data_IF_844871530860
#
_entry.id   IF_844871530860
#
_cell.length_a   1.000
_cell.length_b   1.000
_cell.length_c   1.000
_cell.angle_alpha   90.00
_cell.angle_beta   90.00
_cell.angle_gamma   90.00
#
_symmetry.space_group_name_H-M   'P 1'
#
loop_
_entity.id
_entity.type
_entity.pdbx_description
1 polymer ?
#
# COMPACT_ATOMS: atom_id res chain seq x y z
N UNK A 1 22.24 52.61 10.96
CA UNK A 1 21.49 52.40 9.76
C UNK A 1 21.71 51.56 9.31
N UNK A 2 20.61 50.49 9.04
CA UNK A 2 20.79 48.48 8.93
C UNK A 2 21.68 48.13 7.53
N UNK A 3 22.60 47.38 7.86
CA UNK A 3 23.06 46.71 6.45
C UNK A 3 22.23 45.56 6.29
N UNK A 4 21.74 45.33 5.65
CA UNK A 4 20.25 44.37 5.45
C UNK A 4 20.68 42.90 5.26
N UNK A 5 20.98 41.63 6.01
CA UNK A 5 20.93 40.36 5.84
C UNK A 5 20.33 40.12 4.43
N UNK A 6 21.15 39.49 3.47
CA UNK A 6 20.67 38.88 2.61
C UNK A 6 21.07 37.32 2.26
N UNK A 7 19.95 36.43 3.73
CA UNK A 7 20.71 34.95 3.63
C UNK A 7 19.64 34.38 2.76
N UNK A 8 20.01 33.94 1.41
CA UNK A 8 18.78 33.49 0.81
C UNK A 8 18.80 31.72 1.12
N UNK A 9 17.73 31.67 1.93
CA UNK A 9 17.32 30.24 2.44
C UNK A 9 17.28 29.35 0.89
N UNK A 10 18.03 28.95 0.34
CA UNK A 10 17.97 27.84 -0.51
C UNK A 10 16.96 26.34 0.59
N UNK A 11 15.73 26.82 0.06
CA UNK A 11 15.30 24.95 0.86
C UNK A 11 15.70 24.20 -0.32
N UNK A 12 16.81 23.44 0.66
CA UNK A 12 17.15 22.07 -0.15
C UNK A 12 15.64 21.45 0.65
N UNK A 13 14.56 20.77 -0.30
CA UNK A 13 13.80 20.25 -0.02
C UNK A 13 14.57 18.56 -0.10
N UNK A 14 14.42 18.34 1.31
CA UNK A 14 14.91 16.99 1.78
C UNK A 14 13.56 16.17 1.20
N UNK A 15 13.59 15.19 0.01
CA UNK A 15 13.31 14.56 -0.20
C UNK A 15 13.86 12.93 0.51
N UNK A 16 13.35 12.74 1.68
CA UNK A 16 13.70 11.51 2.30
C UNK A 16 13.16 10.15 2.02
N UNK A 17 13.82 10.12 1.06
CA UNK A 17 13.93 8.55 0.31
C UNK A 17 13.11 7.82 1.92
N UNK A 18 12.46 7.29 1.96
CA UNK A 18 12.28 6.07 3.41
C UNK A 18 12.08 5.20 2.45
N UNK A 19 13.49 4.63 2.35
CA UNK A 19 13.66 3.49 2.05
C UNK A 19 12.91 2.22 2.90
N UNK A 20 11.94 1.60 2.33
CA UNK A 20 11.89 -0.03 3.60
C UNK A 20 12.79 -0.86 3.50
N UNK A 21 13.26 -1.18 4.61
CA UNK A 21 14.70 -1.61 4.92
C UNK A 21 14.55 -2.94 3.76
N UNK A 22 15.11 -3.00 3.27
CA UNK A 22 15.72 -3.81 1.52
C UNK A 22 16.84 -4.31 2.32
N UNK A 23 17.21 -4.79 3.12
CA UNK A 23 18.34 -5.46 3.45
C UNK A 23 19.06 -6.16 2.65
N UNK A 24 20.34 -5.97 1.97
CA UNK A 24 21.38 -6.81 1.52
C UNK A 24 22.59 -6.93 2.49
N UNK A 25 22.36 -8.28 2.79
CA UNK A 25 23.86 -9.21 3.43
C UNK A 25 23.30 -10.51 2.62
N UNK A 26 24.33 -11.04 1.93
CA UNK A 26 24.26 -12.23 1.86
C UNK A 26 24.16 -13.22 2.46
N UNK A 27 23.68 -14.36 2.73
CA UNK A 27 23.82 -15.69 3.10
C UNK A 27 22.98 -15.81 4.63
N UNK A 28 21.93 -15.69 5.22
CA UNK A 28 21.09 -16.09 5.87
C UNK A 28 19.70 -16.03 5.37
N UNK A 29 18.46 -16.82 5.23
CA UNK A 29 17.31 -16.64 4.43
C UNK A 29 17.24 -15.51 5.14
N UNK A 30 16.60 -14.43 4.18
CA UNK A 30 16.08 -12.89 4.38
C UNK A 30 14.69 -13.26 5.02
N UNK A 31 14.48 -13.44 6.32
CA UNK A 31 12.81 -13.71 6.96
C UNK A 31 11.94 -12.71 5.96
N UNK A 32 11.39 -13.11 5.20
CA UNK A 32 10.24 -12.19 4.34
C UNK A 32 9.21 -12.02 5.76
N UNK A 33 9.80 -10.45 6.00
CA UNK A 33 8.79 -10.00 7.47
C UNK A 33 7.71 -9.36 6.03
N UNK A 34 6.20 -10.26 6.96
CA UNK A 34 5.12 -9.42 6.19
C UNK A 34 4.98 -7.97 6.75
N UNK A 35 4.57 -7.12 5.38
CA UNK A 35 3.93 -6.04 6.04
C UNK A 35 2.66 -6.33 6.90
N UNK A 36 2.88 -5.17 7.95
CA UNK A 36 1.63 -5.03 8.74
C UNK A 36 1.64 -4.02 9.73
N UNK A 37 0.63 -3.44 10.21
CA UNK A 37 0.88 -2.62 11.58
C UNK A 37 -0.14 -1.31 10.58
N UNK A 38 0.04 -0.19 11.08
CA UNK A 38 -0.18 1.17 10.90
C UNK A 38 0.60 2.20 9.77
N UNK A 39 -0.24 2.37 8.37
CA UNK A 39 0.34 3.07 7.55
C UNK A 39 -0.08 4.32 8.02
N UNK A 40 0.74 5.73 8.35
CA UNK A 40 0.24 6.84 8.92
C UNK A 40 1.00 7.72 7.82
N UNK A 41 1.48 7.65 7.00
CA UNK A 41 2.60 8.09 5.93
C UNK A 41 2.01 7.13 4.08
N UNK A 42 2.16 8.19 3.33
CA UNK A 42 2.25 7.85 2.06
C UNK A 42 3.26 6.73 1.67
N UNK A 43 2.86 5.70 1.31
CA UNK A 43 4.00 4.69 1.14
C UNK A 43 3.56 3.64 -0.39
N UNK A 44 4.59 3.24 -0.50
CA UNK A 44 4.32 2.33 -1.87
C UNK A 44 4.93 0.79 -1.48
N UNK A 45 3.95 -0.02 -2.02
CA UNK A 45 4.13 -1.45 -1.85
C UNK A 45 4.60 -1.85 -3.58
N UNK A 46 5.81 -2.49 -3.49
CA UNK A 46 6.07 -2.97 -5.15
C UNK A 46 6.93 -4.42 -4.70
N UNK A 47 7.03 -4.79 -6.30
CA UNK A 47 7.68 -6.61 -5.89
C UNK A 47 7.19 -7.39 -5.72
N UNK A 48 7.08 -9.08 -4.75
CA UNK A 48 6.85 -10.04 -4.54
C UNK A 48 7.10 -9.74 -3.07
N UNK A 49 5.69 -9.88 -2.43
CA UNK A 49 5.64 -9.16 -0.97
C UNK A 49 4.76 -9.82 -0.14
N UNK A 50 4.88 -10.82 1.27
CA UNK A 50 3.67 -10.88 2.17
C UNK A 50 3.07 -9.53 2.90
N UNK A 51 1.59 -9.65 3.10
CA UNK A 51 1.29 -8.79 4.21
C UNK A 51 -0.09 -9.41 5.17
N UNK A 52 0.12 -9.09 6.37
CA UNK A 52 -0.84 -9.37 7.47
C UNK A 52 -1.72 -7.76 7.69
N UNK A 53 -2.12 -8.08 8.72
CA UNK A 53 -3.20 -6.65 8.88
C UNK A 53 -2.31 -5.74 8.92
N UNK A 54 -3.08 -4.92 8.12
CA UNK A 54 -2.74 -3.30 7.96
C UNK A 54 -3.77 -2.89 7.77
N UNK A 55 -3.45 -0.91 8.75
CA UNK A 55 -4.48 -0.13 8.53
C UNK A 55 -3.97 1.23 8.24
N UNK A 56 -4.03 1.79 6.91
CA UNK A 56 -4.35 2.74 6.21
C UNK A 56 -5.34 4.18 7.02
N UNK A 57 -4.10 4.66 7.65
CA UNK A 57 -4.64 5.91 8.12
C UNK A 57 -5.28 7.06 7.88
N UNK A 58 -6.15 7.89 8.14
CA UNK A 58 -6.95 9.21 7.60
C UNK A 58 -5.80 10.24 7.26
N UNK A 59 -5.58 10.16 6.28
CA UNK A 59 -4.36 11.33 5.52
C UNK A 59 -3.45 10.18 4.85
N UNK A 60 -3.12 9.42 4.54
CA UNK A 60 -2.23 8.27 4.53
C UNK A 60 -3.19 7.76 3.34
N UNK A 61 -2.21 7.29 1.98
CA UNK A 61 -2.22 6.63 0.68
C UNK A 61 -1.49 5.51 1.07
N UNK A 62 -1.70 4.45 0.68
CA UNK A 62 -1.08 3.17 0.63
C UNK A 62 -1.32 3.02 -1.43
N UNK A 63 -0.02 2.85 -1.93
CA UNK A 63 -0.03 2.48 -3.35
C UNK A 63 0.12 1.25 -3.47
N UNK A 64 0.05 0.51 -4.10
CA UNK A 64 0.17 -1.02 -4.46
C UNK A 64 1.10 -0.74 -6.23
N UNK A 65 2.07 -0.59 -6.50
CA UNK A 65 2.59 -0.73 -7.93
C UNK A 65 1.78 -2.13 -8.83
N UNK A 66 2.24 -0.94 -10.08
CA UNK A 66 1.42 -2.39 -10.53
C UNK A 66 2.42 -3.27 -11.14
N UNK A 67 2.23 -4.57 -11.10
CA UNK A 67 3.04 -5.60 -11.38
C UNK A 67 3.67 -6.35 -10.11
N UNK A 68 3.22 -5.68 -8.97
CA UNK A 68 2.63 -6.64 -7.83
C UNK A 68 2.04 -7.65 -7.66
N UNK A 69 3.11 -8.67 -6.64
CA UNK A 69 2.29 -9.79 -6.11
C UNK A 69 2.20 -10.01 -4.98
N UNK A 70 1.11 -9.83 -4.14
CA UNK A 70 0.96 -9.67 -2.61
C UNK A 70 0.24 -10.69 -2.51
N UNK A 71 1.04 -11.45 -1.31
CA UNK A 71 0.60 -12.41 -0.63
C UNK A 71 0.18 -12.56 0.88
N UNK A 72 -1.13 -12.27 0.88
CA UNK A 72 -2.06 -12.06 2.21
C UNK A 72 -1.70 -13.56 3.20
N UNK A 73 -1.54 -13.05 4.66
CA UNK A 73 -1.18 -14.54 5.86
C UNK A 73 -3.15 -14.78 5.73
N UNK A 74 -3.30 -16.41 6.53
CA UNK A 74 -3.95 -16.33 7.08
C UNK A 74 -5.28 -15.84 7.54
N UNK A 75 -5.96 -14.94 6.97
CA UNK A 75 -7.09 -14.04 7.60
C UNK A 75 -6.46 -12.70 7.74
N UNK A 76 -5.42 -12.30 6.89
CA UNK A 76 -4.99 -11.36 6.92
C UNK A 76 -5.99 -9.92 5.96
N UNK A 77 -6.03 -8.50 6.48
CA UNK A 77 -6.45 -7.64 6.31
C UNK A 77 -6.15 -6.10 5.77
N UNK A 78 -6.31 -5.58 4.85
CA UNK A 78 -6.68 -4.26 4.83
C UNK A 78 -7.33 -3.17 5.10
N UNK A 79 -7.76 -2.83 6.51
CA UNK A 79 -8.38 -1.54 6.21
C UNK A 79 -7.83 -0.22 5.84
N UNK A 80 -8.90 0.63 5.54
CA UNK A 80 -8.49 1.30 4.55
C UNK A 80 -9.08 2.79 5.16
N UNK A 81 -8.90 3.86 5.76
CA UNK A 81 -9.70 4.84 6.71
C UNK A 81 -8.94 5.91 6.02
N UNK A 82 -7.65 6.18 5.04
CA UNK A 82 -7.08 6.92 4.34
C UNK A 82 -7.49 6.66 2.91
N UNK A 83 -6.70 5.94 2.54
CA UNK A 83 -6.86 6.01 0.97
C UNK A 83 -5.69 4.63 0.17
N UNK A 84 -6.31 3.63 -0.74
CA UNK A 84 -5.72 2.95 -1.26
C UNK A 84 -5.66 2.87 -2.76
N UNK A 85 -4.33 3.06 -3.31
CA UNK A 85 -4.31 2.64 -4.81
C UNK A 85 -3.71 1.33 -5.25
N UNK A 86 -4.63 0.56 -5.83
CA UNK A 86 -4.03 -0.81 -6.33
C UNK A 86 -3.88 -1.23 -8.23
N UNK A 87 -2.63 -0.87 -8.31
CA UNK A 87 -2.91 -0.62 -10.00
C UNK A 87 -2.81 0.49 -10.47
N UNK A 88 -2.33 0.65 -11.52
CA UNK A 88 -2.62 1.61 -12.92
C UNK A 88 -3.41 0.99 -14.02
N UNK A 89 -3.95 1.63 -15.16
CA UNK A 89 -4.56 1.79 -16.22
C UNK A 89 -3.95 1.50 -17.22
N UNK A 90 -2.27 1.19 -17.39
CA UNK A 90 -1.76 1.00 -18.19
C UNK A 90 -0.26 -0.25 -18.45
N UNK A 91 -0.16 -0.12 -17.45
CA UNK A 91 1.24 -1.29 -16.31
C UNK A 91 0.63 -2.53 -15.99
N UNK A 92 1.28 -3.46 -15.52
CA UNK A 92 1.30 -4.65 -16.03
C UNK A 92 -0.37 -5.00 -14.73
N UNK A 93 -0.45 -6.24 -14.33
CA UNK A 93 -1.97 -6.26 -13.41
C UNK A 93 -1.05 -6.58 -12.41
N UNK A 94 -1.68 -6.25 -10.68
CA UNK A 94 -1.54 -6.22 -9.37
C UNK A 94 -2.34 -7.34 -9.50
N UNK A 95 -1.48 -8.41 -8.28
CA UNK A 95 -2.14 -9.85 -8.00
C UNK A 95 -1.45 -9.60 -6.67
N UNK A 96 -3.39 -10.06 -5.93
CA UNK A 96 -3.45 -9.97 -4.77
C UNK A 96 -3.88 -11.62 -4.33
N UNK A 97 -3.22 -12.82 -3.67
CA UNK A 97 -3.72 -13.69 -3.12
C UNK A 97 -3.42 -14.01 -2.13
N UNK A 98 -2.90 -15.52 -1.76
CA UNK A 98 -2.85 -15.75 0.09
C UNK A 98 -1.83 -16.39 -0.25
N UNK A 99 -0.78 -16.33 1.14
CA UNK A 99 0.44 -16.78 1.44
C UNK A 99 0.33 -18.21 1.71
N UNK A 100 -0.46 -19.29 1.88
CA UNK A 100 -0.70 -20.48 1.95
C UNK A 100 -1.88 -21.53 1.31
N UNK A 101 -2.65 -22.70 1.81
CA UNK A 101 -3.22 -23.41 1.89
C UNK A 101 -4.99 -22.35 2.05
N UNK A 102 -4.82 -21.83 3.07
CA UNK A 102 -5.47 -21.12 3.78
C UNK A 102 -6.20 -19.51 3.12
N UNK A 103 -7.31 -18.67 2.85
CA UNK A 103 -7.48 -17.93 2.35
C UNK A 103 -7.35 -16.52 3.05
N UNK A 104 -6.63 -15.86 2.67
CA UNK A 104 -6.89 -14.36 2.87
C UNK A 104 -8.24 -13.49 3.60
N UNK A 105 -7.94 -12.29 4.24
CA UNK A 105 -9.30 -11.84 4.42
C UNK A 105 -10.08 -11.13 3.54
N UNK A 106 -9.68 -10.09 3.21
CA UNK A 106 -10.18 -9.04 2.38
C UNK A 106 -10.05 -7.66 3.10
N UNK A 107 -9.77 -6.77 1.53
CA UNK A 107 -9.68 -4.88 2.09
C UNK A 107 -11.27 -3.92 2.26
N UNK A 108 -10.86 -3.98 3.33
CA UNK A 108 -11.92 -3.24 3.89
C UNK A 108 -12.11 -1.31 3.80
N UNK A 109 -12.85 -1.03 3.21
CA UNK A 109 -13.09 0.48 3.19
C UNK A 109 -13.62 1.06 4.47
N UNK A 110 -13.03 1.82 5.18
CA UNK A 110 -13.90 2.67 6.62
C UNK A 110 -14.97 3.88 5.73
N UNK A 111 -15.65 3.83 6.88
CA UNK A 111 -16.47 5.30 6.33
C UNK A 111 -15.97 6.38 5.77
N UNK A 112 -14.62 6.65 5.99
CA UNK A 112 -14.04 7.85 5.71
C UNK A 112 -13.04 7.53 4.55
N UNK A 113 -13.10 5.82 4.17
CA UNK A 113 -11.78 5.59 3.33
C UNK A 113 -12.36 5.75 1.96
N UNK A 114 -11.37 5.70 0.95
CA UNK A 114 -11.81 5.44 -0.75
C UNK A 114 -10.65 4.47 -1.08
N UNK A 115 -10.89 3.80 -2.25
CA UNK A 115 -10.27 2.83 -2.46
C UNK A 115 -10.08 2.70 -4.32
N UNK A 116 -9.34 2.77 -4.87
CA UNK A 116 -9.07 2.61 -6.00
C UNK A 116 -8.36 1.32 -6.96
N UNK A 117 -9.07 0.39 -7.38
CA UNK A 117 -8.63 -0.21 -8.25
C UNK A 117 -8.95 -0.66 -9.23
N UNK A 118 -7.53 -0.77 -9.99
CA UNK A 118 -6.86 -0.90 -11.61
C UNK A 118 -6.25 -2.00 -11.95
N UNK A 119 -6.61 -2.19 -12.77
CA UNK A 119 -6.11 -3.85 -13.81
C UNK A 119 -5.65 -4.84 -12.56
N UNK A 120 -6.39 -4.86 -11.48
CA UNK A 120 -5.84 -5.63 -10.20
C UNK A 120 -6.71 -6.89 -9.81
N UNK A 121 -6.01 -8.14 -9.61
CA UNK A 121 -6.84 -9.26 -9.40
C UNK A 121 -6.86 -9.72 -7.88
N UNK A 122 -7.69 -10.18 -7.64
CA UNK A 122 -7.67 -10.33 -6.05
C UNK A 122 -8.54 -11.85 -5.85
N UNK A 123 -7.57 -12.48 -5.11
CA UNK A 123 -7.86 -14.28 -5.17
C UNK A 123 -7.23 -14.89 -3.93
N UNK A 124 -8.58 -15.96 -3.94
CA UNK A 124 -8.50 -16.96 -2.21
C UNK A 124 -8.88 -15.89 -1.11
N UNK A 125 -9.57 -15.12 -0.83
CA UNK A 125 -10.05 -14.33 0.09
C UNK A 125 -11.06 -15.11 0.06
N UNK A 126 -11.42 -14.67 1.52
CA UNK A 126 -12.92 -14.94 2.41
C UNK A 126 -14.22 -13.99 2.01
N UNK A 127 -13.84 -12.96 1.61
CA UNK A 127 -14.54 -11.62 1.39
C UNK A 127 -14.21 -10.97 -0.21
N UNK A 128 -13.14 -10.97 -0.20
CA UNK A 128 -11.98 -10.10 -1.22
C UNK A 128 -12.60 -8.61 -0.70
N UNK A 129 -13.77 -7.96 -0.80
CA UNK A 129 -13.70 -6.22 -0.23
C UNK A 129 -15.16 -6.50 0.25
N UNK A 130 -15.00 -5.44 1.13
CA UNK A 130 -15.85 -4.89 2.34
C UNK A 130 -16.36 -3.52 2.31
N UNK A 131 -17.31 -3.15 2.47
CA UNK A 131 -17.28 -1.66 2.49
C UNK A 131 -18.37 -1.25 3.70
N UNK A 132 -17.78 0.04 4.56
CA UNK A 132 -18.62 0.54 4.98
C UNK A 132 -20.19 1.76 4.86
N UNK A 133 -20.56 2.41 5.28
CA UNK A 133 -21.45 3.05 4.76
C UNK A 133 -20.67 4.39 4.60
N UNK A 134 -20.65 5.18 3.66
CA UNK A 134 -20.09 6.35 3.05
C UNK A 134 -18.53 6.14 2.63
N UNK A 135 -18.13 4.56 2.46
CA UNK A 135 -17.11 4.41 1.87
C UNK A 135 -17.12 4.51 0.39
N UNK A 136 -15.93 4.46 -0.66
CA UNK A 136 -16.03 4.86 -1.96
C UNK A 136 -14.85 4.17 -2.34
N UNK A 137 -15.62 3.38 -3.97
CA UNK A 137 -14.54 2.26 -4.55
C UNK A 137 -14.70 3.16 -5.70
N UNK A 138 -13.66 2.66 -6.64
CA UNK A 138 -13.86 3.20 -8.00
C UNK A 138 -12.87 1.75 -8.76
N UNK A 139 -13.94 1.25 -9.54
CA UNK A 139 -12.84 0.33 -10.51
C UNK A 139 -12.66 0.72 -11.84
N UNK A 140 -11.94 0.52 -12.05
CA UNK A 140 -11.34 0.57 -13.71
C UNK A 140 -10.96 -0.04 -14.49
N UNK A 141 -10.95 -0.40 -15.88
CA UNK A 141 -10.34 -1.26 -16.61
C UNK A 141 -9.30 -0.84 -17.35
N UNK A 142 -8.09 -0.89 -18.10
CA UNK A 142 -7.89 -0.47 -18.67
C UNK A 142 -8.42 -0.06 -20.39
N UNK A 143 -8.14 0.59 -20.63
CA UNK A 143 -8.95 0.88 -21.85
C UNK A 143 -8.86 -0.25 -23.22
#
# INVERSE_FOLDING_TARGET
MCFKNGLALLLVSILILSFPPHGDVRGEGTRDVPFSGLIDSDTTWAGNFHFANVTVAPGATLTIASGSVGHGLPGARIYVEGALIAGNDSGPPVYLGNASSSPWGYIQVNSTGRAVVRNTYISNSTIALYSYPGAAWRFATPP
#
